data_IF_662795938738
#
_entry.id   IF_662795938738
#
_cell.length_a   1.000
_cell.length_b   1.000
_cell.length_c   1.000
_cell.angle_alpha   90.00
_cell.angle_beta   90.00
_cell.angle_gamma   90.00
#
_symmetry.space_group_name_H-M   'P 1'
#
loop_
_entity.id
_entity.type
_entity.pdbx_description
1 polymer ?
#
# COMPACT_ATOMS: atom_id res chain seq x y z
N UNK A 1 -12.08 -4.36 13.24
CA UNK A 1 -11.65 -3.45 14.00
C UNK A 1 -11.21 -2.46 13.07
N UNK A 2 -10.24 -2.61 12.75
CA UNK A 2 -9.21 -1.56 11.91
C UNK A 2 -9.93 -0.54 11.03
N UNK A 3 -11.23 -1.17 10.05
CA UNK A 3 -11.44 -0.58 9.24
C UNK A 3 -12.51 0.75 9.70
N UNK A 4 -13.12 0.17 10.88
CA UNK A 4 -13.89 1.50 11.25
C UNK A 4 -12.86 2.55 12.45
N UNK A 5 -12.02 2.40 13.28
CA UNK A 5 -11.25 3.12 13.87
C UNK A 5 -10.50 3.95 12.69
N UNK A 6 -10.29 3.59 11.47
CA UNK A 6 -9.54 4.47 10.52
C UNK A 6 -10.50 5.65 9.77
N UNK A 7 -11.58 5.00 9.82
CA UNK A 7 -12.74 6.30 9.38
C UNK A 7 -13.10 7.44 10.17
N UNK A 8 -12.62 7.34 11.80
CA UNK A 8 -12.31 8.53 12.30
C UNK A 8 -11.30 9.75 11.94
N UNK A 9 -11.67 10.66 11.55
CA UNK A 9 -11.33 12.02 10.57
C UNK A 9 -9.90 12.33 11.69
N UNK A 10 -9.82 12.22 12.78
CA UNK A 10 -8.85 12.75 13.70
C UNK A 10 -7.47 11.67 13.49
N UNK A 11 -8.23 10.49 14.06
CA UNK A 11 -7.54 9.40 13.96
C UNK A 11 -6.43 9.26 11.65
N UNK A 12 -7.04 9.24 11.21
CA UNK A 12 -6.87 8.99 9.55
C UNK A 12 -6.15 10.26 9.41
N UNK A 13 -6.18 11.54 9.82
CA UNK A 13 -5.34 12.45 9.89
C UNK A 13 -4.26 12.50 10.34
N UNK A 14 -3.77 11.70 11.65
CA UNK A 14 -2.71 11.63 12.51
C UNK A 14 -2.02 10.20 11.49
N UNK A 15 -2.60 9.03 11.25
CA UNK A 15 -1.94 7.94 10.81
C UNK A 15 -1.45 8.50 9.63
N UNK A 16 -2.17 9.19 8.39
CA UNK A 16 -1.88 9.62 7.11
C UNK A 16 -0.38 10.72 7.65
N UNK A 17 -0.22 11.44 8.07
CA UNK A 17 1.18 11.86 8.48
C UNK A 17 2.24 11.06 9.13
N UNK A 18 1.91 9.91 10.22
CA UNK A 18 2.72 9.21 10.40
C UNK A 18 3.22 8.56 9.24
N UNK A 19 2.44 7.87 8.31
CA UNK A 19 2.63 7.10 7.06
C UNK A 19 3.93 7.81 6.20
N UNK A 20 3.16 8.83 5.93
CA UNK A 20 4.46 10.20 5.08
C UNK A 20 5.68 10.51 5.98
N UNK A 21 5.70 10.65 6.88
CA UNK A 21 6.80 10.76 7.87
C UNK A 21 7.52 9.53 7.82
N UNK A 22 7.34 8.31 7.84
CA UNK A 22 7.71 7.40 7.63
C UNK A 22 8.69 6.80 5.98
N UNK A 23 7.66 7.41 5.01
CA UNK A 23 8.14 7.00 3.68
C UNK A 23 9.52 8.52 3.45
N UNK A 24 9.27 9.61 4.23
CA UNK A 24 10.28 10.65 3.75
C UNK A 24 11.48 9.65 4.59
N UNK A 25 11.37 8.82 5.59
CA UNK A 25 12.82 8.67 6.22
C UNK A 25 13.58 7.82 6.19
N UNK A 26 12.77 6.63 5.52
CA UNK A 26 13.13 5.07 4.82
C UNK A 26 12.61 4.96 3.68
N UNK A 27 13.21 4.07 3.18
CA UNK A 27 12.81 2.95 2.08
C UNK A 27 11.53 2.42 2.86
N UNK A 28 10.08 2.41 2.30
CA UNK A 28 9.24 1.86 2.35
C UNK A 28 8.66 0.88 1.65
N UNK A 29 7.44 -0.59 1.70
CA UNK A 29 6.73 -1.12 0.94
C UNK A 29 5.62 -0.79 1.58
N UNK A 30 4.29 -0.25 1.26
CA UNK A 30 2.99 -0.24 2.46
C UNK A 30 1.49 -0.40 1.07
N UNK A 31 1.08 -1.23 1.95
CA UNK A 31 -0.61 -2.13 1.37
C UNK A 31 -1.26 -0.72 1.68
N UNK A 32 -2.50 -1.10 1.07
CA UNK A 32 -4.00 -0.40 1.30
C UNK A 32 -4.81 0.23 0.35
N UNK A 33 -5.40 0.39 0.54
CA UNK A 33 -6.64 1.26 -0.27
C UNK A 33 -6.54 2.44 -1.32
N UNK A 34 -5.81 3.48 -0.61
CA UNK A 34 -5.34 4.34 -0.98
C UNK A 34 -4.10 4.94 -0.88
N UNK A 35 -3.46 4.06 -0.79
CA UNK A 35 -1.91 4.63 -0.42
C UNK A 35 -1.34 5.28 -1.74
N UNK A 36 -1.63 4.65 -2.85
CA UNK A 36 -1.22 5.53 -3.96
C UNK A 36 -1.87 6.61 -5.00
N UNK A 37 -3.19 7.25 -4.05
CA UNK A 37 -3.90 7.97 -4.39
C UNK A 37 -3.77 8.99 -3.73
N UNK A 38 -3.91 8.37 -2.48
CA UNK A 38 -3.84 9.65 -0.97
C UNK A 38 -2.71 9.94 -0.03
N UNK A 39 -2.28 8.79 -0.01
CA UNK A 39 -1.49 8.43 1.15
C UNK A 39 0.14 8.86 0.35
N UNK A 40 0.92 8.25 -0.61
CA UNK A 40 1.79 8.41 -1.26
C UNK A 40 1.62 8.83 -2.85
N UNK A 41 0.96 9.73 -2.79
CA UNK A 41 0.97 9.56 -4.62
C UNK A 41 1.93 10.01 -5.70
N UNK A 42 3.09 10.10 -4.62
CA UNK A 42 4.74 10.20 -5.90
C UNK A 42 5.92 9.30 -5.75
N UNK A 43 4.75 7.87 -4.91
CA UNK A 43 5.71 6.77 -5.01
C UNK A 43 6.37 6.49 -5.98
N UNK A 44 7.72 5.84 -5.91
CA UNK A 44 8.53 5.40 -7.28
C UNK A 44 7.65 4.42 -7.87
N UNK A 45 7.38 3.14 -7.09
CA UNK A 45 6.33 2.41 -7.95
C UNK A 45 4.91 2.59 -7.16
N UNK A 46 4.11 2.45 -7.79
CA UNK A 46 2.60 1.78 -7.58
C UNK A 46 2.26 0.73 -8.48
N UNK A 47 1.30 -0.45 -7.56
CA UNK A 47 0.76 -1.59 -8.10
C UNK A 47 -0.67 -1.68 -7.79
N UNK A 48 -1.51 -1.45 -8.61
CA UNK A 48 -3.23 -2.23 -8.18
C UNK A 48 -3.08 -3.87 -8.35
N UNK A 49 -2.60 -4.12 -7.23
CA UNK A 49 -3.20 -5.64 -6.81
C UNK A 49 -4.87 -6.00 -7.29
N UNK A 50 -5.02 -6.79 -7.91
CA UNK A 50 -5.90 -7.52 -7.77
C UNK A 50 -6.44 -8.90 -8.12
N UNK A 51 -7.68 -9.38 -7.71
CA UNK A 51 -7.43 -11.10 -8.10
C UNK A 51 -9.13 -10.95 -8.20
N UNK A 52 -9.66 -11.95 -9.01
CA UNK A 52 -10.69 -12.13 -9.41
C UNK A 52 -11.91 -12.50 -7.52
N UNK A 53 -12.84 -11.74 -7.64
CA UNK A 53 -13.68 -12.19 -6.32
C UNK A 53 -13.44 -13.52 -5.78
N UNK A 54 -14.05 -14.78 -6.61
CA UNK A 54 -14.30 -15.94 -6.47
C UNK A 54 -12.67 -16.36 -6.24
N UNK A 55 -10.99 -16.08 -6.62
CA UNK A 55 -10.20 -16.87 -6.41
C UNK A 55 -9.59 -16.29 -5.44
N UNK A 56 -9.81 -15.02 -4.59
CA UNK A 56 -9.82 -14.00 -3.65
C UNK A 56 -10.55 -15.21 -2.48
N UNK A 57 -11.93 -15.37 -2.52
CA UNK A 57 -12.76 -16.11 -1.53
C UNK A 57 -11.80 -17.39 -1.16
N UNK A 58 -10.95 -17.98 -2.41
CA UNK A 58 -11.24 -19.42 -2.54
C UNK A 58 -9.33 -19.62 -1.63
N UNK A 59 -8.91 -18.66 -1.53
CA UNK A 59 -7.17 -17.97 -1.02
C UNK A 59 -7.84 -18.46 0.51
N UNK A 60 -8.57 -16.87 1.05
CA UNK A 60 -9.70 -17.22 1.86
C UNK A 60 -9.99 -18.27 2.81
N UNK A 61 -10.54 -19.27 2.02
CA UNK A 61 -11.19 -20.15 2.53
C UNK A 61 -10.15 -20.99 2.87
N UNK A 62 -9.17 -21.70 1.87
CA UNK A 62 -7.77 -22.16 2.33
C UNK A 62 -7.17 -22.01 3.61
N UNK A 63 -6.94 -20.24 3.57
CA UNK A 63 -6.82 -20.17 5.19
C UNK A 63 -7.13 -20.38 5.92
N UNK A 64 -8.43 -20.38 6.53
CA UNK A 64 -9.27 -20.35 7.35
C UNK A 64 -9.28 -22.17 7.45
N UNK A 65 -9.38 -22.75 6.74
CA UNK A 65 -9.67 -24.15 6.76
C UNK A 65 -7.84 -24.69 7.57
N UNK A 66 -7.02 -24.21 7.19
CA UNK A 66 -5.32 -24.86 7.71
C UNK A 66 -5.65 -24.18 9.01
N UNK A 67 -6.01 -23.47 9.44
CA UNK A 67 -6.19 -22.75 10.98
C UNK A 67 -7.58 -23.74 11.60
N UNK A 68 -7.98 -24.36 11.00
CA UNK A 68 -8.98 -25.49 11.65
C UNK A 68 -10.19 -25.07 12.37
N UNK A 69 -10.77 -23.69 11.20
CA UNK A 69 -11.71 -22.79 11.46
C UNK A 69 -13.13 -23.45 10.50
N UNK A 70 -14.03 -23.61 11.19
CA UNK A 70 -15.30 -23.82 10.40
C UNK A 70 -15.78 -22.58 9.09
N UNK A 71 -15.62 -22.90 7.97
CA UNK A 71 -15.94 -21.26 7.29
C UNK A 71 -16.88 -22.03 5.69
N UNK A 72 -17.71 -20.85 5.79
CA UNK A 72 -18.37 -21.36 4.16
C UNK A 72 -18.18 -20.52 2.76
N UNK A 73 -17.65 -21.03 2.06
CA UNK A 73 -16.88 -20.06 0.88
C UNK A 73 -18.09 -19.19 0.54
N UNK A 74 -19.18 -19.72 -0.20
CA UNK A 74 -20.42 -18.87 -0.59
C UNK A 74 -20.49 -17.19 0.70
N UNK A 75 -20.45 -17.59 1.90
CA UNK A 75 -20.34 -16.21 2.51
C UNK A 75 -19.26 -15.45 2.70
N UNK A 76 -17.36 -16.57 2.66
CA UNK A 76 -16.60 -15.58 2.14
C UNK A 76 -16.66 -15.15 1.11
N UNK A 77 -17.13 -15.34 0.27
CA UNK A 77 -17.36 -14.45 -1.42
C UNK A 77 -18.67 -12.85 -1.28
N UNK A 78 -19.04 -13.36 -0.56
CA UNK A 78 -20.31 -12.63 -0.39
C UNK A 78 -19.52 -11.40 0.63
N UNK A 79 -18.96 -11.64 1.95
CA UNK A 79 -18.07 -10.54 2.44
C UNK A 79 -17.23 -9.89 1.39
N UNK A 80 -16.77 -10.15 0.78
CA UNK A 80 -15.71 -9.80 -0.06
C UNK A 80 -16.61 -8.70 -0.78
N UNK A 81 -16.99 -9.28 -1.56
CA UNK A 81 -18.30 -8.18 -2.67
C UNK A 81 -18.46 -6.99 -1.94
N UNK A 82 -19.33 -7.27 -0.69
CA UNK A 82 -19.89 -6.15 -0.11
C UNK A 82 -18.68 -5.59 0.45
N UNK A 83 -17.77 -6.09 0.86
CA UNK A 83 -16.39 -5.02 1.35
C UNK A 83 -15.82 -4.17 0.04
N UNK A 84 -15.54 -4.69 -0.65
CA UNK A 84 -15.03 -4.19 -2.27
C UNK A 84 -15.96 -3.44 -2.39
N UNK A 85 -17.53 -3.33 -2.52
CA UNK A 85 -18.54 -2.15 -3.01
C UNK A 85 -18.41 -0.85 -1.94
N UNK A 86 -18.15 -1.47 -0.84
CA UNK A 86 -17.92 -0.24 0.38
C UNK A 86 -16.84 0.76 0.29
N UNK A 87 -15.56 -0.28 -0.11
CA UNK A 87 -14.22 0.53 -0.18
C UNK A 87 -14.31 1.30 -1.72
N UNK A 88 -14.68 1.12 -2.75
CA UNK A 88 -14.73 1.96 -3.96
C UNK A 88 -16.09 2.74 -3.43
N UNK A 89 -16.98 3.21 -3.40
CA UNK A 89 -18.01 3.99 -2.86
C UNK A 89 -17.69 4.71 -1.88
N UNK A 90 -17.02 4.46 -0.25
CA UNK A 90 -16.59 5.41 0.52
C UNK A 90 -16.05 6.84 -0.35
N UNK A 91 -16.57 7.91 0.67
CA UNK A 91 -16.56 9.22 -0.01
C UNK A 91 -15.19 9.83 0.15
N UNK A 92 -14.17 9.20 0.94
CA UNK A 92 -12.96 10.02 1.36
C UNK A 92 -11.98 8.54 1.35
N UNK A 93 -11.17 9.03 0.03
CA UNK A 93 -10.18 8.08 -0.16
C UNK A 93 -10.67 6.44 -0.52
N UNK A 94 -11.47 6.43 -1.37
CA UNK A 94 -11.98 5.44 -2.33
C UNK A 94 -11.15 4.53 -2.79
N UNK A 95 -11.81 3.20 -2.55
CA UNK A 95 -10.59 2.12 -3.60
C UNK A 95 -10.30 2.49 -4.92
N UNK A 96 -9.66 3.01 -5.51
CA UNK A 96 -9.11 3.43 -6.86
C UNK A 96 -7.70 3.45 -7.35
N UNK A 97 -7.51 2.58 -8.37
CA UNK A 97 -6.04 2.88 -9.08
C UNK A 97 -5.69 4.15 -9.74
N UNK A 98 -4.42 4.49 -9.33
CA UNK A 98 -3.77 5.71 -9.48
C UNK A 98 -3.56 5.40 -10.83
N UNK A 99 -3.13 6.27 -11.58
CA UNK A 99 -3.43 6.54 -13.26
C UNK A 99 -2.10 6.15 -13.54
N UNK A 100 -0.81 6.46 -12.91
CA UNK A 100 0.28 5.74 -12.66
C UNK A 100 0.47 4.28 -12.34
N UNK A 101 -0.12 3.73 -11.68
CA UNK A 101 -0.17 2.48 -11.21
C UNK A 101 -0.24 1.60 -12.12
N UNK A 102 0.30 0.33 -11.75
CA UNK A 102 0.59 -0.65 -12.81
C UNK A 102 -0.39 -1.37 -12.10
N UNK A 103 -1.46 -2.32 -12.99
CA UNK A 103 -2.21 -3.04 -13.21
C UNK A 103 -1.56 -4.30 -12.99
N UNK A 104 -1.65 -5.21 -11.49
CA UNK A 104 -1.43 -6.52 -11.94
C UNK A 104 -2.43 -7.83 -11.20
N UNK A 105 -2.97 -8.54 -12.17
CA UNK A 105 -4.24 -9.45 -12.13
C UNK A 105 -3.32 -10.72 -11.40
N UNK A 106 -3.66 -11.03 -9.87
CA UNK A 106 -2.50 -12.34 -9.73
C UNK A 106 -4.29 -13.50 -10.23
N UNK A 107 -4.92 -13.37 -10.64
CA UNK A 107 -6.25 -14.31 -10.22
C UNK A 107 -5.41 -15.82 -10.90
N UNK A 108 -4.47 -15.64 -11.71
CA UNK A 108 -4.18 -17.00 -12.31
C UNK A 108 -2.74 -17.10 -11.92
N UNK A 109 -2.17 -16.06 -10.71
CA UNK A 109 -0.18 -16.29 -10.59
C UNK A 109 -0.08 -17.49 -9.45
N UNK A 110 0.83 -17.47 -9.09
CA UNK A 110 0.91 -18.33 -7.82
C UNK A 110 1.57 -16.79 -6.99
N UNK A 111 2.15 -16.85 -5.81
CA UNK A 111 2.53 -16.08 -4.60
C UNK A 111 4.40 -15.67 -5.51
N UNK A 112 4.52 -16.41 -5.90
CA UNK A 112 6.22 -16.57 -5.94
C UNK A 112 5.88 -15.61 -7.62
N UNK A 113 5.42 -16.18 -8.49
CA UNK A 113 5.02 -15.19 -9.70
C UNK A 113 4.72 -13.45 -9.25
N UNK A 114 3.60 -13.47 -8.35
CA UNK A 114 3.39 -12.34 -7.99
C UNK A 114 4.38 -11.23 -7.08
N UNK A 115 4.85 -12.17 -6.30
CA UNK A 115 6.59 -11.49 -5.83
C UNK A 115 7.44 -10.71 -7.12
N UNK A 116 7.67 -12.00 -8.24
CA UNK A 116 8.76 -11.82 -9.40
C UNK A 116 7.83 -10.39 -10.02
N UNK A 117 6.86 -10.18 -10.25
CA UNK A 117 6.32 -9.59 -11.17
C UNK A 117 6.62 -8.14 -10.50
N UNK A 118 6.29 -8.26 -8.87
CA UNK A 118 6.50 -6.86 -8.25
C UNK A 118 8.16 -6.01 -8.11
N UNK A 119 8.91 -7.40 -7.88
CA UNK A 119 10.18 -7.12 -8.51
C UNK A 119 10.94 -6.17 -9.70
N UNK A 120 10.24 -6.71 -10.70
CA UNK A 120 10.48 -6.45 -12.00
C UNK A 120 10.36 -4.81 -12.16
N UNK A 121 8.73 -4.76 -11.62
CA UNK A 121 8.12 -3.46 -11.45
C UNK A 121 9.32 -2.32 -10.77
N UNK A 122 9.91 -2.89 -9.57
CA UNK A 122 10.78 -2.06 -9.20
C UNK A 122 12.27 -1.54 -9.68
N UNK A 123 12.75 -3.24 -10.36
CA UNK A 123 14.00 -2.96 -10.70
C UNK A 123 13.90 -1.72 -12.13
N UNK A 124 12.81 -1.90 -12.95
CA UNK A 124 12.83 -1.12 -14.07
C UNK A 124 12.60 0.05 -13.92
N UNK A 125 12.21 0.76 -12.72
CA UNK A 125 12.22 1.94 -12.25
C UNK A 125 13.40 2.54 -11.04
N UNK A 126 14.77 1.56 -11.50
CA UNK A 126 15.62 1.74 -10.69
C UNK A 126 15.97 1.61 -9.00
N UNK A 127 14.84 0.81 -8.54
CA UNK A 127 14.90 0.41 -7.22
C UNK A 127 15.58 -0.86 -7.03
N UNK A 128 16.99 -1.07 -6.57
CA UNK A 128 17.78 -1.99 -6.87
C UNK A 128 17.87 -2.28 -5.16
N UNK A 129 18.03 -3.63 -4.62
CA UNK A 129 18.63 -4.46 -3.09
C UNK A 129 19.75 -3.34 -2.50
N UNK A 130 19.54 -2.64 -1.54
CA UNK A 130 20.65 -1.51 -1.06
C UNK A 130 20.20 -0.50 -2.02
N UNK A 131 19.98 -0.12 -2.45
CA UNK A 131 19.66 1.54 -3.08
C UNK A 131 18.95 1.79 -1.65
N UNK A 132 19.93 2.91 -1.04
CA UNK A 132 19.54 4.32 0.01
C UNK A 132 18.84 4.71 -0.91
N UNK A 133 17.74 5.97 -0.79
CA UNK A 133 18.10 6.94 -0.94
C UNK A 133 18.90 8.35 -0.56
N UNK A 134 19.52 8.78 -1.34
CA UNK A 134 20.67 10.15 -0.99
C UNK A 134 19.58 10.61 -0.29
N UNK A 135 19.93 11.15 0.97
CA UNK A 135 19.33 12.01 1.99
C UNK A 135 19.84 13.37 1.12
N UNK A 136 19.48 14.25 0.47
CA UNK A 136 19.88 15.68 0.27
C UNK A 136 19.81 16.51 0.96
N UNK A 137 20.20 16.24 2.57
CA UNK A 137 20.09 17.22 3.21
C UNK A 137 21.89 17.95 3.38
N UNK A 138 21.23 18.66 2.18
CA UNK A 138 22.42 20.04 1.99
C UNK A 138 22.44 20.92 3.09
N UNK A 139 23.49 20.41 3.90
CA UNK A 139 24.29 21.66 4.63
C UNK A 139 24.15 23.07 4.06
N UNK A 140 23.41 23.99 5.16
CA UNK A 140 23.07 25.52 4.86
C UNK A 140 23.29 25.81 6.27
N UNK A 141 24.49 25.69 6.96
CA UNK A 141 25.02 26.31 7.98
C UNK A 141 26.65 26.10 7.78
N UNK A 142 26.60 27.39 6.96
CA UNK A 142 28.20 28.07 6.85
C UNK A 142 28.62 29.47 6.98
N UNK A 143 28.04 30.05 7.96
CA UNK A 143 29.18 31.29 7.96
C UNK A 143 28.89 32.27 8.40
N UNK A 144 28.18 33.24 9.19
CA UNK A 144 29.25 34.06 9.83
C UNK A 144 29.86 34.88 10.77
N UNK A 145 30.04 33.91 11.78
CA UNK A 145 31.27 34.96 12.95
C UNK A 145 32.17 36.16 11.97
N UNK A 146 32.49 37.37 12.52
CA UNK A 146 32.95 38.15 12.58
C UNK A 146 32.77 39.03 14.29
N UNK A 147 33.34 39.16 14.47
CA UNK A 147 34.81 39.81 15.15
C UNK A 147 34.37 41.76 15.18
N UNK A 148 34.82 41.91 16.26
CA UNK A 148 35.21 43.24 16.76
C UNK A 148 34.55 44.33 17.52
N UNK A 149 35.12 44.57 18.92
CA UNK A 149 35.92 45.28 19.16
C UNK A 149 35.52 45.46 20.98
#
# INVERSE_FOLDING_TARGET
MASATSAIPAVRAHLLELQRNLAASANVIMDGRDIGTCILPDADVKIFLTASTSVRAMRRYRELQEKGMMCNLEEIEQDIIERDARDMNRETAPLKQAEDAMLLDSSDMTLEQVVQAILEAAFSRGLAPGSQKASDHADSEAGQTKEEV
#
